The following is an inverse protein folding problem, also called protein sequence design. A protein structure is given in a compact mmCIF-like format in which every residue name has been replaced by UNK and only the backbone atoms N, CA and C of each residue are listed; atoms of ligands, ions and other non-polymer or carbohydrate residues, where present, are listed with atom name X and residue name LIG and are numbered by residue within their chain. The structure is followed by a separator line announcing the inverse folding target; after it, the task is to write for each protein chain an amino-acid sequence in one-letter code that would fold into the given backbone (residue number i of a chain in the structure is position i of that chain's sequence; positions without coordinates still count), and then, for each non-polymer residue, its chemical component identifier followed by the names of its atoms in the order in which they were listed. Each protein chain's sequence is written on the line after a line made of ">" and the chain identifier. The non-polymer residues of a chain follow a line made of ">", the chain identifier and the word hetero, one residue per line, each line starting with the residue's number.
data_IF_966044479484
#
_entry.id   IF_966044479484
#
_cell.length_a   1.000
_cell.length_b   1.000
_cell.length_c   1.000
_cell.angle_alpha   90.00
_cell.angle_beta   90.00
_cell.angle_gamma   90.00
#
_symmetry.space_group_name_H-M   'P 1'
#
loop_
_entity.id
_entity.type
_entity.pdbx_description
1 polymer ?
#
# COMPACT_ATOMS: atom_id res chain seq x y z
N UNK A 1 42.41 -30.56 -29.23
CA UNK A 1 41.17 -30.10 -28.77
C UNK A 1 40.57 -29.96 -27.36
N UNK A 2 40.96 -28.83 -26.53
CA UNK A 2 39.94 -28.66 -25.62
C UNK A 2 38.74 -28.64 -25.57
N UNK A 3 37.77 -29.56 -25.19
CA UNK A 3 36.19 -29.36 -24.82
C UNK A 3 36.13 -29.07 -23.90
N UNK A 4 35.76 -27.54 -23.89
CA UNK A 4 34.39 -27.04 -22.91
C UNK A 4 33.83 -28.00 -22.67
N UNK A 5 33.63 -27.61 -21.12
CA UNK A 5 32.38 -28.33 -20.37
C UNK A 5 31.45 -27.49 -20.93
N UNK A 6 30.24 -28.09 -20.49
CA UNK A 6 28.95 -26.68 -21.10
C UNK A 6 28.50 -26.18 -19.43
N UNK A 7 28.79 -24.85 -19.92
CA UNK A 7 28.37 -24.16 -18.72
C UNK A 7 26.84 -24.20 -18.30
N UNK A 8 26.50 -24.89 -16.82
CA UNK A 8 25.59 -24.96 -16.63
C UNK A 8 24.71 -23.51 -16.25
N UNK A 9 23.63 -23.57 -17.27
CA UNK A 9 22.89 -22.29 -16.79
C UNK A 9 22.39 -22.13 -15.32
N UNK A 10 22.57 -21.23 -14.79
CA UNK A 10 22.49 -20.71 -13.66
C UNK A 10 21.10 -21.10 -13.43
N UNK A 11 20.22 -21.78 -12.61
CA UNK A 11 18.63 -21.44 -12.53
C UNK A 11 18.27 -20.67 -12.16
N UNK A 12 17.78 -19.71 -12.91
CA UNK A 12 16.93 -18.58 -12.71
C UNK A 12 16.09 -19.23 -11.96
N UNK A 13 15.72 -18.27 -10.38
CA UNK A 13 14.84 -18.08 -9.19
C UNK A 13 13.75 -18.67 -9.75
N UNK A 14 12.21 -19.54 -9.92
CA UNK A 14 11.02 -18.88 -10.60
C UNK A 14 10.73 -17.59 -9.82
N UNK A 15 10.73 -16.55 -10.56
CA UNK A 15 9.42 -15.55 -10.12
C UNK A 15 7.70 -15.70 -9.57
N UNK A 16 7.28 -15.05 -8.87
CA UNK A 16 6.25 -14.81 -8.59
C UNK A 16 5.09 -14.89 -9.64
N UNK A 17 5.59 -14.44 -11.17
CA UNK A 17 4.98 -14.27 -12.10
C UNK A 17 4.96 -15.37 -12.75
N UNK A 18 6.14 -16.04 -12.77
CA UNK A 18 6.20 -17.45 -13.60
C UNK A 18 4.85 -18.32 -12.92
N UNK A 19 4.58 -18.48 -12.06
CA UNK A 19 3.48 -19.28 -10.96
C UNK A 19 2.20 -18.84 -11.39
N UNK A 20 2.36 -17.58 -12.01
CA UNK A 20 0.72 -17.37 -12.91
C UNK A 20 -0.15 -16.26 -11.90
N UNK A 21 0.83 -15.46 -10.63
CA UNK A 21 0.10 -14.28 -10.00
C UNK A 21 1.09 -13.42 -9.57
N UNK A 22 0.30 -12.00 -9.79
CA UNK A 22 1.33 -10.98 -9.73
C UNK A 22 1.57 -10.46 -8.17
N UNK A 23 2.51 -10.68 -7.81
CA UNK A 23 3.02 -10.32 -5.82
C UNK A 23 3.77 -8.82 -6.14
N UNK A 24 3.27 -8.08 -5.27
CA UNK A 24 3.88 -7.27 -4.63
C UNK A 24 3.96 -6.51 -3.42
N UNK A 25 4.41 -5.65 -3.23
CA UNK A 25 4.64 -5.18 -1.50
C UNK A 25 4.23 -3.74 -1.41
N UNK A 26 3.28 -3.24 -0.20
CA UNK A 26 2.81 -2.16 0.38
C UNK A 26 4.02 -1.78 1.54
N UNK A 27 4.65 -0.35 0.82
CA UNK A 27 6.08 0.25 1.19
C UNK A 27 5.96 0.30 2.96
N UNK A 28 4.52 0.35 3.49
CA UNK A 28 3.88 0.23 4.87
C UNK A 28 4.42 -0.67 5.55
N UNK A 29 4.60 -2.02 4.80
CA UNK A 29 5.56 -2.80 5.50
C UNK A 29 6.82 -3.01 5.61
N UNK A 30 7.46 -1.40 5.53
CA UNK A 30 8.96 -1.73 5.92
C UNK A 30 9.10 -0.13 6.84
N UNK A 31 7.89 0.09 7.46
CA UNK A 31 7.54 1.60 8.75
C UNK A 31 8.37 1.58 9.80
N UNK A 32 8.86 -0.25 10.23
CA UNK A 32 9.82 -0.57 11.26
C UNK A 32 11.18 -0.62 11.18
N UNK A 33 11.55 -0.39 10.27
CA UNK A 33 12.60 -0.08 9.57
C UNK A 33 13.42 1.47 10.00
N UNK A 34 14.49 1.42 10.24
CA UNK A 34 15.18 2.76 10.81
C UNK A 34 14.86 4.25 9.90
N UNK A 35 15.44 3.83 8.55
CA UNK A 35 15.54 4.60 7.32
C UNK A 35 14.33 4.46 6.43
N UNK A 36 13.67 5.74 6.29
CA UNK A 36 12.48 5.39 5.42
C UNK A 36 12.87 6.32 4.33
N UNK A 37 13.60 6.81 4.09
CA UNK A 37 14.08 7.73 3.07
C UNK A 37 13.88 6.93 1.01
N UNK A 38 13.24 8.03 0.62
CA UNK A 38 13.09 7.11 -0.80
C UNK A 38 13.61 5.49 -1.58
N UNK A 39 14.93 6.47 -1.43
CA UNK A 39 16.21 5.61 -1.93
C UNK A 39 16.44 4.36 -1.03
N UNK A 40 16.31 4.55 0.18
CA UNK A 40 16.54 3.41 0.99
C UNK A 40 15.29 2.14 0.42
N UNK A 41 14.14 2.63 0.96
CA UNK A 41 12.82 2.37 0.62
C UNK A 41 12.63 1.36 -0.68
N UNK A 42 13.85 1.88 -1.94
CA UNK A 42 13.55 1.14 -3.25
C UNK A 42 14.96 -0.06 -2.61
N UNK A 43 16.48 -0.05 -1.83
CA UNK A 43 17.02 -0.69 -1.33
C UNK A 43 16.09 -1.71 -0.89
N UNK A 44 15.19 -1.72 0.10
CA UNK A 44 14.87 -2.34 0.80
C UNK A 44 13.83 -3.52 -0.34
N UNK A 45 12.98 -3.07 -0.93
CA UNK A 45 12.13 -3.86 -1.99
C UNK A 45 13.11 -4.75 -2.33
N UNK A 46 14.17 -4.31 -3.56
CA UNK A 46 15.77 -4.72 -4.06
C UNK A 46 15.60 -6.04 -3.61
N UNK A 47 16.37 -5.80 -2.35
CA UNK A 47 16.30 -7.18 -1.65
C UNK A 47 15.64 -8.10 -1.30
N UNK A 48 13.98 -7.79 -1.23
CA UNK A 48 13.09 -9.36 -1.15
C UNK A 48 12.52 -9.68 -2.57
N UNK A 49 13.46 -8.82 -3.51
CA UNK A 49 12.95 -9.56 -5.03
C UNK A 49 11.86 -9.59 -6.05
N UNK A 50 10.94 -8.74 -4.85
CA UNK A 50 9.52 -8.29 -5.20
C UNK A 50 9.39 -7.02 -6.63
N UNK A 51 9.02 -7.50 -7.38
CA UNK A 51 8.90 -6.60 -8.70
C UNK A 51 7.67 -5.34 -9.48
N UNK A 52 6.83 -5.73 -7.78
CA UNK A 52 5.49 -4.83 -7.83
C UNK A 52 5.21 -4.08 -6.63
N UNK A 53 4.83 -2.50 -6.76
CA UNK A 53 4.85 -1.79 -5.42
C UNK A 53 3.62 -0.97 -4.78
N UNK A 54 3.47 -0.98 -4.38
CA UNK A 54 2.26 0.15 -3.72
C UNK A 54 2.96 1.22 -2.81
N UNK A 55 3.42 2.00 -3.24
CA UNK A 55 4.18 3.32 -2.95
C UNK A 55 3.16 4.07 -1.91
N UNK A 56 3.57 4.45 -0.68
CA UNK A 56 3.30 4.97 -0.09
C UNK A 56 4.26 6.72 -0.10
N UNK A 57 3.11 7.79 0.35
CA UNK A 57 3.62 9.25 -0.37
C UNK A 57 4.56 9.22 0.55
N UNK A 58 4.80 9.27 1.99
CA UNK A 58 6.14 9.27 2.31
C UNK A 58 7.40 8.94 2.17
N UNK A 59 7.39 8.29 1.22
CA UNK A 59 8.07 7.10 0.23
C UNK A 59 8.56 7.78 -0.92
N UNK A 60 7.76 8.70 -1.55
CA UNK A 60 8.11 9.53 -2.94
C UNK A 60 8.06 10.81 -3.03
N UNK A 61 7.29 11.52 -2.00
CA UNK A 61 7.07 13.00 -2.08
C UNK A 61 8.52 13.59 -1.54
N UNK A 62 9.56 13.06 -0.53
CA UNK A 62 10.75 13.39 -0.34
C UNK A 62 11.61 13.77 -1.59
N UNK A 63 11.50 12.61 -2.40
CA UNK A 63 12.37 12.91 -3.17
C UNK A 63 12.10 13.94 -4.44
N UNK A 64 10.77 14.03 -4.70
CA UNK A 64 10.03 15.26 -5.39
C UNK A 64 10.43 16.68 -4.65
N UNK A 65 10.97 16.52 -3.60
CA UNK A 65 11.37 18.50 -2.66
C UNK A 65 10.48 18.40 -1.55
N UNK A 66 9.65 17.86 -1.60
CA UNK A 66 8.40 18.01 -0.46
C UNK A 66 8.90 17.95 0.92
N UNK A 67 8.48 19.32 1.66
CA UNK A 67 8.67 19.78 2.88
C UNK A 67 8.86 18.51 4.03
N UNK A 68 9.56 18.17 4.88
CA UNK A 68 9.42 17.42 6.04
C UNK A 68 8.46 17.44 6.92
N UNK A 69 7.38 16.59 6.94
CA UNK A 69 6.55 16.73 8.12
C UNK A 69 6.52 16.50 9.52
N UNK A 70 6.61 17.15 10.74
CA UNK A 70 6.39 17.50 11.76
C UNK A 70 6.51 15.56 12.55
N UNK A 71 5.54 15.05 11.76
CA UNK A 71 5.14 13.61 12.05
C UNK A 71 5.94 12.77 11.71
N UNK A 72 7.38 13.31 11.42
CA UNK A 72 8.62 12.59 11.21
C UNK A 72 9.19 12.11 12.35
N UNK A 73 9.08 13.12 13.47
CA UNK A 73 9.49 13.40 14.52
C UNK A 73 8.65 12.25 15.85
N UNK A 74 9.47 11.31 16.53
CA UNK A 74 8.61 10.27 17.12
C UNK A 74 8.08 10.93 18.39
N UNK A 75 8.10 12.08 18.74
CA UNK A 75 8.40 12.59 20.00
C UNK A 75 6.63 13.65 19.56
N UNK A 76 7.15 14.52 18.22
CA UNK A 76 5.98 14.75 18.01
C UNK A 76 5.02 13.82 17.39
N UNK A 77 4.78 13.03 16.93
CA UNK A 77 3.68 11.54 16.62
C UNK A 77 3.25 11.42 17.73
N UNK A 78 3.81 11.48 18.59
CA UNK A 78 3.01 10.69 19.92
C UNK A 78 2.40 11.87 21.03
N UNK A 79 2.74 13.19 20.62
CA UNK A 79 1.43 14.20 20.77
C UNK A 79 0.58 14.28 20.01
N UNK A 80 0.48 14.12 18.69
CA UNK A 80 -0.70 13.98 17.92
C UNK A 80 -1.68 12.99 18.25
N UNK A 81 -0.78 11.45 18.37
CA UNK A 81 -1.73 10.48 19.01
C UNK A 81 -2.33 10.20 19.81
N UNK A 82 -2.07 11.25 21.08
CA UNK A 82 -2.77 11.43 22.37
C UNK A 82 -4.00 12.30 21.79
N UNK A 83 -3.48 13.52 21.11
CA UNK A 83 -4.49 14.59 20.90
C UNK A 83 -5.88 13.83 20.05
N UNK A 84 -5.32 12.87 19.12
CA UNK A 84 -6.49 12.36 18.15
C UNK A 84 -7.51 11.37 18.95
N UNK A 85 -6.68 10.88 20.07
CA UNK A 85 -7.63 9.67 20.94
C UNK A 85 -8.11 10.08 22.13
N UNK A 86 -8.03 11.81 22.53
CA UNK A 86 -8.65 12.72 23.37
C UNK A 86 -7.57 12.52 25.18
N UNK A 87 -6.46 11.41 24.75
CA UNK A 87 -5.94 11.26 25.87
C UNK A 87 -5.28 12.50 26.61
N UNK A 88 -5.38 12.49 27.54
CA UNK A 88 -4.65 13.83 28.47
C UNK A 88 -3.08 14.21 28.54
N UNK A 89 -2.88 15.57 28.13
CA UNK A 89 -1.36 16.05 27.58
C UNK A 89 -0.74 16.17 29.44
N UNK A 90 0.40 15.69 30.17
CA UNK A 90 0.96 16.51 30.80
C UNK A 90 1.46 18.46 30.38
N UNK A 91 1.87 18.77 31.50
CA UNK A 91 2.07 20.19 31.26
C UNK A 91 3.19 20.34 30.26
N UNK A 92 4.26 19.80 30.35
CA UNK A 92 5.24 20.06 29.43
C UNK A 92 4.97 19.40 27.87
N UNK A 93 4.35 18.52 27.85
CA UNK A 93 3.15 18.04 26.51
C UNK A 93 2.28 19.04 26.02
N UNK A 94 1.70 20.24 26.43
CA UNK A 94 1.01 21.04 26.40
C UNK A 94 1.53 22.04 25.90
N UNK A 95 2.35 22.34 26.33
CA UNK A 95 3.66 23.54 25.93
C UNK A 95 4.09 22.67 23.98
N UNK A 96 5.01 21.67 24.20
CA UNK A 96 4.75 20.61 23.18
C UNK A 96 3.95 21.11 21.97
N UNK A 97 2.82 20.68 22.56
CA UNK A 97 1.82 20.94 21.12
C UNK A 97 1.29 21.76 21.19
N UNK A 98 1.40 23.29 21.98
CA UNK A 98 1.24 24.88 21.10
C UNK A 98 2.07 24.90 19.80
N UNK A 99 3.20 24.41 20.41
CA UNK A 99 4.80 24.56 19.08
C UNK A 99 4.16 24.06 17.94
N UNK A 100 3.54 22.61 18.33
CA UNK A 100 3.54 21.73 17.40
C UNK A 100 2.28 22.47 16.16
N UNK A 101 1.37 22.76 16.80
CA UNK A 101 0.29 23.70 16.30
C UNK A 101 1.10 24.80 14.73
N UNK A 102 1.53 25.72 15.55
CA UNK A 102 2.44 26.14 14.93
C UNK A 102 3.14 25.77 13.74
N UNK A 103 4.09 24.69 14.23
CA UNK A 103 4.77 23.97 12.91
C UNK A 103 3.77 23.24 12.13
N UNK A 104 2.88 22.78 12.04
CA UNK A 104 1.68 22.06 11.28
C UNK A 104 1.14 23.14 10.54
N UNK A 105 1.21 24.39 11.28
CA UNK A 105 0.17 25.20 10.17
C UNK A 105 1.26 25.70 8.72
N UNK A 106 2.37 26.18 9.73
CA UNK A 106 4.03 26.38 8.64
C UNK A 106 4.08 25.39 7.21
N UNK A 107 4.06 24.20 8.21
CA UNK A 107 4.31 22.54 7.25
C UNK A 107 3.10 22.67 5.89
N UNK A 108 1.66 22.68 6.71
CA UNK A 108 0.82 23.13 5.50
C UNK A 108 0.99 24.11 4.03
N UNK A 109 1.83 25.36 4.86
CA UNK A 109 1.83 26.01 3.67
C UNK A 109 2.86 25.90 3.29
N UNK A 110 4.26 25.50 3.60
CA UNK A 110 4.85 25.02 3.11
C UNK A 110 4.61 23.93 1.82
N UNK A 111 3.98 22.92 2.28
CA UNK A 111 3.67 22.05 1.59
C UNK A 111 2.57 22.75 -0.05
N UNK A 112 1.61 23.51 0.20
CA UNK A 112 0.80 24.28 -0.55
C UNK A 112 1.62 25.27 -1.63
N UNK A 113 2.93 25.73 -1.48
CA UNK A 113 3.70 26.55 -1.67
C UNK A 113 4.75 25.32 -3.19
N UNK A 114 5.06 24.24 -2.06
CA UNK A 114 6.04 22.91 -3.00
C UNK A 114 4.87 22.56 -4.14
N UNK A 115 3.83 22.76 -3.84
CA UNK A 115 2.54 21.60 -4.76
C UNK A 115 2.34 22.55 -5.96
N UNK A 116 2.42 24.14 -5.65
CA UNK A 116 2.29 25.06 -6.68
C UNK A 116 3.44 25.20 -7.52
N UNK A 117 4.44 25.20 -7.23
CA UNK A 117 5.31 24.99 -8.33
C UNK A 117 6.64 23.36 -8.48
N UNK A 118 5.07 22.45 -8.23
CA UNK A 118 5.79 21.11 -8.38
C UNK A 118 6.34 21.02 -10.07
N UNK A 119 7.64 20.53 -10.44
CA UNK A 119 7.54 19.36 -11.25
C UNK A 119 7.66 18.03 -11.31
N UNK A 120 6.55 17.77 -11.64
CA UNK A 120 6.05 16.22 -12.11
C UNK A 120 7.46 15.19 -12.07
N UNK A 121 8.34 15.97 -13.19
CA UNK A 121 9.60 15.08 -13.90
C UNK A 121 10.10 14.55 -12.84
N UNK A 122 9.93 14.69 -11.21
CA UNK A 122 10.76 14.11 -10.33
C UNK A 122 10.08 13.39 -10.19
N UNK A 123 9.10 12.93 -9.82
CA UNK A 123 8.33 11.78 -10.00
C UNK A 123 8.38 10.23 -11.07
N UNK A 124 8.71 11.34 -12.67
CA UNK A 124 8.84 10.53 -13.23
C UNK A 124 10.36 9.72 -12.91
N UNK A 125 11.51 10.63 -12.95
CA UNK A 125 12.91 10.22 -12.36
C UNK A 125 12.37 8.97 -11.20
N UNK A 126 11.70 9.18 -10.34
CA UNK A 126 11.63 8.30 -9.09
C UNK A 126 10.97 6.69 -9.75
N UNK A 127 10.11 7.20 -10.89
CA UNK A 127 9.99 5.97 -11.88
C UNK A 127 10.68 5.18 -12.10
N UNK A 128 11.44 6.10 -13.20
CA UNK A 128 12.95 5.53 -13.91
C UNK A 128 13.90 4.93 -13.42
N UNK A 129 13.68 5.37 -11.33
CA UNK A 129 14.93 4.41 -10.96
C UNK A 129 14.34 2.93 -10.31
N UNK A 130 13.13 2.86 -10.14
CA UNK A 130 12.27 1.51 -9.60
C UNK A 130 12.66 0.83 -11.35
N UNK A 131 12.64 1.21 -12.40
CA UNK A 131 12.39 0.21 -13.80
C UNK A 131 13.35 0.17 -14.14
N UNK A 132 14.45 0.64 -13.73
CA UNK A 132 15.86 0.44 -13.78
C UNK A 132 16.32 -0.49 -13.29
N UNK A 133 15.54 -1.17 -12.04
CA UNK A 133 16.09 -2.09 -10.66
C UNK A 133 14.97 -3.23 -11.25
N UNK A 134 13.88 -3.31 -12.21
CA UNK A 134 13.42 -4.19 -13.15
C UNK A 134 11.50 -3.85 -11.84
N UNK A 135 11.78 -2.91 -10.80
CA UNK A 135 10.17 -3.01 -10.09
C UNK A 135 9.15 -1.70 -10.59
N UNK A 136 8.19 -2.29 -11.06
CA UNK A 136 6.96 -1.52 -11.25
C UNK A 136 5.95 -0.70 -9.72
N UNK A 137 5.76 0.47 -10.19
CA UNK A 137 4.94 0.77 -9.51
C UNK A 137 3.53 1.39 -9.77
N UNK A 138 2.90 -0.26 -9.62
CA UNK A 138 1.39 -0.32 -9.71
C UNK A 138 0.21 0.99 -9.18
N UNK A 139 0.19 1.51 -7.65
CA UNK A 139 -0.22 2.27 -6.80
C UNK A 139 0.18 3.10 -5.98
N UNK A 140 -0.25 4.27 -6.04
CA UNK A 140 0.26 5.19 -4.98
C UNK A 140 -0.75 5.84 -4.26
N UNK A 141 -0.33 5.99 -2.49
CA UNK A 141 -1.49 6.21 -1.77
C UNK A 141 -0.62 7.48 -0.90
N UNK A 142 -0.95 8.96 -1.55
CA UNK A 142 -0.04 10.11 -0.69
C UNK A 142 -1.43 9.99 0.44
N UNK A 143 -1.13 11.34 1.29
CA UNK A 143 -2.51 11.23 2.78
C UNK A 143 -3.28 13.09 1.56
N UNK A 144 -3.78 12.93 0.60
CA UNK A 144 -4.30 14.17 -0.04
C UNK A 144 -6.07 13.86 -0.91
N UNK A 145 -6.43 12.81 -0.22
CA UNK A 145 -7.96 12.25 -0.65
C UNK A 145 -9.01 12.55 -0.10
N UNK A 146 -8.58 13.11 1.48
CA UNK A 146 -9.82 12.82 2.47
C UNK A 146 -10.80 14.29 1.92
N UNK A 147 -11.45 14.10 2.65
CA UNK A 147 -13.25 14.51 2.06
C UNK A 147 -13.00 16.63 2.42
N UNK A 148 -12.03 16.76 3.20
CA UNK A 148 -11.49 18.29 3.60
C UNK A 148 -10.26 18.47 2.57
N UNK A 149 -9.85 18.04 1.99
CA UNK A 149 -8.80 18.30 0.86
C UNK A 149 -9.59 18.68 -0.58
N UNK A 150 -9.14 19.80 -1.24
CA UNK A 150 -8.85 20.95 -1.94
C UNK A 150 -9.21 19.40 -3.39
N UNK A 151 -10.04 19.93 -4.60
CA UNK A 151 -9.40 19.17 -6.25
C UNK A 151 -8.70 19.51 -6.26
N UNK A 152 -7.93 20.59 -6.07
CA UNK A 152 -6.18 20.52 -6.76
C UNK A 152 -5.52 19.71 -5.79
N UNK A 153 -5.74 19.76 -4.07
CA UNK A 153 -4.87 18.48 -3.51
C UNK A 153 -5.13 16.89 -3.94
N UNK A 154 -6.29 16.61 -4.34
CA UNK A 154 -6.84 15.61 -4.84
C UNK A 154 -6.09 15.02 -6.30
N UNK A 155 -6.25 16.34 -7.34
CA UNK A 155 -5.49 16.44 -8.57
C UNK A 155 -3.90 16.12 -8.65
N UNK A 156 -3.45 16.65 -7.54
CA UNK A 156 -1.75 16.51 -7.15
C UNK A 156 -1.29 15.01 -7.28
N UNK A 157 -2.31 14.34 -6.28
CA UNK A 157 -1.97 12.57 -5.69
C UNK A 157 -2.04 12.17 -6.95
N UNK A 158 -3.04 12.47 -7.69
CA UNK A 158 -3.95 11.74 -8.97
C UNK A 158 -2.38 11.88 -10.26
N UNK A 159 -1.90 12.81 -10.48
CA UNK A 159 -1.13 13.55 -11.10
C UNK A 159 0.42 13.08 -10.71
N UNK A 160 0.66 12.81 -10.00
CA UNK A 160 1.55 12.05 -8.94
C UNK A 160 1.67 10.58 -9.25
N UNK A 161 0.78 10.13 -8.66
CA UNK A 161 0.82 8.78 -9.23
C UNK A 161 0.86 8.51 -10.75
N UNK A 162 -0.02 9.05 -11.71
CA UNK A 162 0.33 9.41 -13.22
C UNK A 162 2.08 9.40 -13.62
N UNK A 163 2.65 10.11 -12.98
CA UNK A 163 4.17 10.68 -13.24
C UNK A 163 4.96 9.14 -13.12
N UNK A 164 4.50 8.36 -11.65
CA UNK A 164 4.95 7.58 -11.28
C UNK A 164 4.84 5.96 -12.30
N UNK A 165 3.85 6.13 -13.31
CA UNK A 165 3.05 5.08 -13.49
C UNK A 165 2.48 4.35 -12.94
N UNK A 166 1.65 4.60 -11.78
CA UNK A 166 0.67 3.67 -11.57
C UNK A 166 -0.69 3.60 -11.63
N UNK A 167 -1.18 2.74 -11.88
CA UNK A 167 -2.48 2.52 -12.93
C UNK A 167 -3.91 3.07 -11.84
N UNK A 168 -3.76 3.22 -10.40
CA UNK A 168 -4.34 3.72 -9.72
C UNK A 168 -3.87 4.31 -8.06
N UNK A 169 -4.79 5.32 -7.73
CA UNK A 169 -4.34 5.73 -5.98
C UNK A 169 -5.59 4.87 -5.17
N UNK A 170 -4.90 4.66 -4.31
CA UNK A 170 -5.31 4.26 -2.93
C UNK A 170 -5.42 5.17 -1.98
N UNK A 171 -7.06 4.77 -0.99
CA UNK A 171 -7.28 5.26 -0.01
C UNK A 171 -8.43 4.94 0.79
N UNK A 172 -8.48 5.10 2.41
CA UNK A 172 -9.13 4.53 2.66
C UNK A 172 -10.74 4.82 2.65
N UNK A 173 -11.73 3.63 2.49
CA UNK A 173 -12.84 3.64 1.80
C UNK A 173 -14.11 4.68 2.46
N UNK A 174 -13.89 5.89 1.87
CA UNK A 174 -15.08 6.94 2.74
C UNK A 174 -16.35 6.44 3.19
N UNK A 175 -17.09 7.16 3.62
CA UNK A 175 -18.22 6.53 4.57
C UNK A 175 -19.35 7.42 3.44
N UNK A 176 -18.46 8.57 3.26
CA UNK A 176 -19.68 9.52 1.92
C UNK A 176 -19.35 9.34 0.60
N UNK A 177 -20.61 9.01 0.16
CA UNK A 177 -20.96 8.51 -1.17
C UNK A 177 -20.84 9.92 -2.03
N UNK A 178 -21.28 10.46 -1.52
CA UNK A 178 -20.83 12.12 -2.29
C UNK A 178 -19.29 11.83 -2.53
N UNK A 179 -18.53 11.94 -1.61
CA UNK A 179 -17.06 11.72 -1.74
C UNK A 179 -16.36 10.69 -2.93
N UNK A 180 -16.99 9.68 -2.34
CA UNK A 180 -16.54 8.68 -4.09
C UNK A 180 -16.85 9.00 -5.29
N UNK A 181 -17.92 9.42 -5.51
CA UNK A 181 -18.36 10.43 -6.92
C UNK A 181 -17.70 11.50 -6.75
N UNK A 182 -16.88 12.13 -5.87
CA UNK A 182 -16.11 13.56 -6.36
C UNK A 182 -14.97 12.87 -6.84
N UNK A 183 -14.51 11.92 -6.07
CA UNK A 183 -12.87 10.78 -6.63
C UNK A 183 -13.63 10.27 -7.47
N UNK A 184 -13.86 10.26 -8.07
CA UNK A 184 -14.18 9.09 -9.34
C UNK A 184 -14.14 10.21 -10.66
N UNK A 185 -14.88 11.20 -10.27
CA UNK A 185 -14.89 12.60 -11.71
C UNK A 185 -13.94 12.87 -11.60
N UNK A 186 -12.57 13.37 -10.40
CA UNK A 186 -11.55 13.57 -11.04
C UNK A 186 -10.52 12.57 -11.34
N UNK A 187 -10.75 11.38 -11.25
CA UNK A 187 -9.95 10.49 -11.73
C UNK A 187 -10.08 10.17 -12.74
N UNK A 188 -10.99 10.42 -13.48
CA UNK A 188 -11.74 9.94 -15.06
C UNK A 188 -10.92 11.13 -15.40
N UNK A 189 -10.68 12.77 -15.04
CA UNK A 189 -10.71 14.00 -15.87
C UNK A 189 -8.92 13.54 -15.77
N UNK A 190 -8.09 12.86 -14.66
CA UNK A 190 -6.78 12.81 -14.84
C UNK A 190 -6.07 11.43 -15.03
N UNK A 191 -7.20 10.59 -15.59
CA UNK A 191 -6.85 9.46 -16.27
C UNK A 191 -6.23 8.34 -15.36
N UNK A 192 -6.85 7.94 -14.43
CA UNK A 192 -6.07 7.00 -12.96
C UNK A 192 -7.43 6.38 -12.47
N UNK A 193 -7.41 5.26 -11.66
CA UNK A 193 -8.36 4.71 -11.00
C UNK A 193 -8.20 5.06 -9.86
N UNK A 194 -8.95 4.65 -8.64
CA UNK A 194 -9.34 4.84 -7.72
C UNK A 194 -9.68 3.56 -6.85
N UNK A 195 -8.49 2.77 -6.20
CA UNK A 195 -8.81 1.37 -5.01
C UNK A 195 -9.49 1.76 -4.08
N UNK A 196 -10.23 1.58 -3.61
CA UNK A 196 -11.11 2.30 -2.15
C UNK A 196 -10.66 0.33 -1.34
N UNK A 197 -9.61 1.25 -0.02
CA UNK A 197 -9.46 -0.10 1.13
C UNK A 197 -10.48 -0.56 2.23
N UNK A 198 -10.33 -1.50 2.43
CA UNK A 198 -11.42 -1.61 4.07
C UNK A 198 -10.64 -2.19 4.80
N UNK A 199 -10.69 -1.96 6.20
CA UNK A 199 -10.59 -2.83 7.16
C UNK A 199 -11.50 -3.74 7.44
N UNK A 200 -11.60 -4.03 8.97
CA UNK A 200 -13.06 -4.13 9.27
C UNK A 200 -14.16 -4.34 9.12
N UNK A 201 -14.84 -3.19 8.69
CA UNK A 201 -15.84 -2.92 8.18
C UNK A 201 -16.14 -3.32 7.22
N UNK A 202 -15.20 -4.14 6.00
CA UNK A 202 -15.58 -4.79 4.62
C UNK A 202 -16.50 -5.93 5.20
N UNK A 203 -17.33 -5.75 3.77
CA UNK A 203 -18.42 -6.50 3.94
C UNK A 203 -18.55 -6.77 2.37
N UNK A 204 -19.57 -7.85 1.58
CA UNK A 204 -19.81 -8.24 0.20
C UNK A 204 -20.02 -7.10 -0.44
N UNK A 205 -20.74 -6.08 -0.05
CA UNK A 205 -21.11 -4.70 -0.62
C UNK A 205 -20.59 -3.94 -0.33
N UNK A 206 -20.11 -3.97 0.55
CA UNK A 206 -19.47 -2.06 1.07
C UNK A 206 -18.85 -1.27 -0.20
N UNK A 207 -18.19 -1.81 -1.10
CA UNK A 207 -17.66 -1.26 -2.25
C UNK A 207 -19.09 -0.62 -3.52
N UNK A 208 -20.20 -1.25 -3.13
CA UNK A 208 -21.24 -1.06 -4.20
C UNK A 208 -21.63 -0.12 -5.07
N UNK A 209 -22.08 0.66 -3.83
CA UNK A 209 -22.20 1.73 -4.15
C UNK A 209 -20.89 2.89 -5.13
N UNK A 210 -19.75 2.62 -5.06
CA UNK A 210 -18.70 3.27 -5.23
C UNK A 210 -18.82 2.55 -6.77
N UNK A 211 -18.52 1.54 -6.59
CA UNK A 211 -18.21 0.99 -8.28
C UNK A 211 -19.72 1.21 -8.87
N UNK A 212 -20.69 1.62 -8.30
CA UNK A 212 -22.08 1.91 -9.46
C UNK A 212 -21.80 2.94 -10.14
N UNK A 213 -20.93 3.87 -9.02
CA UNK A 213 -20.87 5.24 -9.77
C UNK A 213 -20.13 5.30 -10.86
N UNK A 214 -18.74 5.11 -11.24
CA UNK A 214 -17.79 5.12 -12.12
C UNK A 214 -17.46 4.04 -12.02
N UNK A 215 -16.87 3.75 -13.26
CA UNK A 215 -15.78 2.89 -13.70
C UNK A 215 -14.39 2.91 -13.16
N UNK A 216 -13.95 4.39 -12.56
CA UNK A 216 -12.68 4.89 -12.09
C UNK A 216 -12.84 3.80 -10.62
N UNK A 217 -13.69 3.85 -9.97
CA UNK A 217 -13.70 3.21 -8.67
C UNK A 217 -14.06 2.03 -8.71
N UNK A 218 -12.89 1.43 -7.61
CA UNK A 218 -12.35 -0.16 -7.81
C UNK A 218 -11.98 -0.36 -6.09
N UNK A 219 -12.14 -2.13 -6.24
CA UNK A 219 -11.69 -2.43 -4.89
C UNK A 219 -10.43 -2.16 -4.77
N UNK A 220 -9.75 -1.73 -3.54
CA UNK A 220 -8.38 -1.98 -3.45
C UNK A 220 -9.10 -3.03 -2.17
N UNK A 221 -8.95 -4.51 -2.36
CA UNK A 221 -9.17 -5.61 -0.94
C UNK A 221 -8.55 -5.63 0.07
N UNK A 222 -8.34 -5.51 1.33
CA UNK A 222 -7.71 -6.31 2.22
C UNK A 222 -8.65 -7.74 2.32
N UNK A 223 -7.86 -8.64 2.11
CA UNK A 223 -8.39 -9.83 2.01
C UNK A 223 -8.22 -10.65 3.70
N UNK A 224 -7.16 -10.06 4.45
CA UNK A 224 -7.22 -10.71 5.68
C UNK A 224 -8.07 -10.10 6.75
N UNK A 225 -8.11 -8.72 5.95
CA UNK A 225 -9.29 -7.82 7.21
C UNK A 225 -10.49 -8.55 6.78
N UNK A 226 -11.24 -8.80 5.51
CA UNK A 226 -12.13 -9.40 4.96
C UNK A 226 -12.78 -10.72 5.95
N UNK A 227 -11.01 -11.74 6.15
CA UNK A 227 -11.67 -12.64 6.45
C UNK A 227 -11.37 -12.46 7.77
N UNK A 228 -10.79 -11.57 9.06
CA UNK A 228 -10.97 -11.34 10.10
C UNK A 228 -12.07 -10.58 10.67
N UNK A 229 -13.08 -9.75 9.45
CA UNK A 229 -14.10 -9.60 9.89
C UNK A 229 -15.46 -10.44 9.75
N UNK A 230 -15.05 -11.95 9.47
CA UNK A 230 -15.92 -13.01 9.94
C UNK A 230 -16.88 -13.33 8.54
N UNK A 231 -16.61 -12.63 7.43
CA UNK A 231 -16.89 -13.00 6.43
C UNK A 231 -17.03 -14.19 5.79
N UNK A 232 -18.51 -14.68 5.60
CA UNK A 232 -19.04 -15.64 4.98
C UNK A 232 -18.64 -15.98 3.15
N UNK A 233 -17.43 -17.46 3.75
CA UNK A 233 -16.88 -17.78 2.30
C UNK A 233 -16.23 -16.51 1.57
N UNK A 234 -15.20 -16.62 2.15
CA UNK A 234 -14.15 -15.48 1.91
C UNK A 234 -14.13 -15.28 0.01
N UNK A 235 -13.46 -16.85 0.14
CA UNK A 235 -13.25 -16.67 -1.23
C UNK A 235 -14.23 -16.49 -2.33
N UNK A 236 -15.42 -16.30 -2.19
CA UNK A 236 -16.31 -15.77 -3.13
C UNK A 236 -16.44 -14.44 -3.74
N UNK A 237 -15.87 -13.58 -2.95
CA UNK A 237 -15.71 -12.01 -2.97
C UNK A 237 -14.80 -11.95 -4.24
N UNK A 238 -13.37 -12.78 -4.43
CA UNK A 238 -12.76 -13.16 -5.57
C UNK A 238 -13.38 -13.07 -7.43
N UNK A 239 -14.24 -14.32 -6.89
CA UNK A 239 -14.99 -14.40 -8.02
C UNK A 239 -15.98 -13.70 -8.23
N UNK A 240 -16.76 -12.95 -7.36
CA UNK A 240 -18.07 -12.05 -7.55
C UNK A 240 -17.38 -10.83 -7.77
N UNK A 241 -16.40 -10.21 -7.63
CA UNK A 241 -15.31 -8.78 -7.98
C UNK A 241 -14.20 -8.51 -8.57
N UNK A 242 -14.15 -9.93 -8.49
CA UNK A 242 -12.59 -10.07 -9.69
C UNK A 242 -12.48 -9.20 -10.49
N UNK A 243 -13.38 -8.36 -11.13
CA UNK A 243 -12.97 -7.66 -12.16
C UNK A 243 -13.39 -6.49 -12.23
N UNK A 244 -13.48 -6.15 -10.47
CA UNK A 244 -13.84 -4.79 -9.52
C UNK A 244 -12.73 -4.28 -9.12
N UNK A 245 -11.57 -5.54 -8.61
CA UNK A 245 -10.87 -5.60 -7.81
C UNK A 245 -9.62 -4.68 -8.82
N UNK A 246 -8.96 -3.51 -8.00
CA UNK A 246 -7.40 -3.29 -8.79
C UNK A 246 -6.14 -3.63 -8.42
N UNK A 247 -6.21 -4.09 -7.15
CA UNK A 247 -5.22 -4.63 -6.16
C UNK A 247 -5.70 -4.99 -4.80
N UNK A 248 -4.90 -6.10 -3.90
CA UNK A 248 -5.32 -6.72 -3.10
C UNK A 248 -4.34 -6.94 -1.97
N UNK A 249 -4.42 -6.36 -0.39
CA UNK A 249 -3.81 -6.64 0.33
C UNK A 249 -3.35 -7.88 0.96
N UNK A 250 -2.66 -8.65 0.83
CA UNK A 250 -2.61 -10.01 2.03
C UNK A 250 -2.52 -9.78 3.06
N UNK A 251 -2.30 -10.81 4.01
CA UNK A 251 -1.52 -10.29 5.57
C UNK A 251 -2.60 -12.20 6.13
N UNK A 252 -2.00 -12.29 7.22
CA UNK A 252 -2.83 -13.42 7.75
C UNK A 252 -2.93 -12.80 9.20
N UNK A 253 -4.48 -13.27 9.33
CA UNK A 253 -5.30 -12.52 10.46
C UNK A 253 -5.99 -13.49 11.04
N UNK A 254 -6.19 -13.38 12.29
CA UNK A 254 -6.79 -14.26 12.88
C UNK A 254 -8.62 -13.62 12.79
N UNK A 255 -9.60 -14.47 12.76
CA UNK A 255 -11.00 -14.14 13.27
C UNK A 255 -11.24 -13.46 13.84
N UNK A 256 -11.91 -12.60 14.13
CA UNK A 256 -12.41 -11.64 15.42
C UNK A 256 -12.89 -12.15 16.42
N UNK A 257 -13.46 -12.82 16.34
CA UNK A 257 -13.85 -14.19 17.36
C UNK A 257 -12.94 -15.05 18.11
N UNK A 258 -11.81 -15.23 17.24
CA UNK A 258 -10.69 -16.18 17.53
C UNK A 258 -9.42 -15.08 18.07
N UNK A 259 -9.82 -14.03 18.20
CA UNK A 259 -8.41 -13.07 18.61
C UNK A 259 -8.08 -11.95 17.77
N UNK A 260 -8.34 -12.15 16.58
CA UNK A 260 -8.01 -10.94 15.57
C UNK A 260 -7.16 -10.50 15.58
N UNK A 261 -5.81 -11.30 16.02
CA UNK A 261 -4.07 -10.94 15.70
C UNK A 261 -4.24 -10.92 14.13
N UNK A 262 -2.68 -10.21 14.05
CA UNK A 262 -2.28 -10.08 12.95
C UNK A 262 -1.24 -11.63 12.95
N UNK A 263 -0.76 -12.24 12.21
CA UNK A 263 -0.14 -13.52 12.61
C UNK A 263 0.97 -13.73 11.16
N UNK A 264 1.80 -14.30 11.59
CA UNK A 264 3.07 -15.33 10.49
C UNK A 264 2.28 -15.91 9.76
N UNK A 265 2.49 -15.69 8.42
CA UNK A 265 1.79 -16.25 7.04
C UNK A 265 1.74 -18.16 7.48
N UNK A 266 0.64 -18.46 7.09
CA UNK A 266 0.05 -19.62 7.62
C UNK A 266 -0.16 -20.16 9.44
N UNK A 267 -0.42 -19.20 10.17
CA UNK A 267 -0.60 -19.69 11.41
C UNK A 267 -1.63 -18.74 11.74
N UNK A 268 -2.30 -18.15 10.83
CA UNK A 268 -4.58 -17.42 11.22
C UNK A 268 -4.78 -18.27 10.28
N UNK A 269 -5.80 -17.42 9.92
CA UNK A 269 -7.23 -18.09 9.72
C UNK A 269 -7.59 -17.33 8.02
N UNK A 270 -6.32 -16.64 7.68
CA UNK A 270 -7.00 -16.51 5.96
C UNK A 270 -6.42 -17.20 5.33
N UNK A 271 -7.05 -18.07 4.52
CA UNK A 271 -6.99 -18.96 3.42
C UNK A 271 -5.93 -18.70 2.23
N UNK A 272 -4.66 -18.76 2.72
CA UNK A 272 -3.82 -17.46 2.18
C UNK A 272 -3.32 -18.82 1.14
N UNK A 273 -3.41 -20.08 0.86
CA UNK A 273 -3.00 -21.04 -0.42
C UNK A 273 -4.07 -21.17 -1.29
N UNK A 274 -5.58 -20.96 -1.00
CA UNK A 274 -6.38 -20.95 -1.31
C UNK A 274 -6.85 -19.60 -2.49
N UNK A 275 -6.78 -18.76 -1.86
CA UNK A 275 -7.19 -17.49 -2.55
C UNK A 275 -6.14 -17.18 -3.58
N UNK A 276 -4.87 -17.43 -3.57
CA UNK A 276 -3.94 -17.14 -4.25
C UNK A 276 -3.91 -18.55 -5.51
N UNK A 277 -3.98 -19.52 -5.19
CA UNK A 277 -4.44 -20.73 -6.14
C UNK A 277 -5.68 -20.35 -6.86
N UNK A 278 -6.97 -19.95 -5.92
CA UNK A 278 -8.21 -19.89 -6.65
C UNK A 278 -7.58 -17.94 -8.12
N UNK A 279 -6.87 -17.06 -7.50
CA UNK A 279 -6.72 -15.96 -8.56
C UNK A 279 -5.90 -16.25 -9.77
N UNK A 280 -5.21 -16.76 -9.19
CA UNK A 280 -4.45 -18.00 -10.51
C UNK A 280 -5.58 -18.09 -11.30
N UNK A 281 -6.25 -19.48 -10.78
CA UNK A 281 -7.18 -20.57 -11.73
C UNK A 281 -8.34 -19.72 -12.41
N UNK A 282 -8.80 -18.39 -11.82
CA UNK A 282 -9.55 -17.23 -12.50
C UNK A 282 -8.33 -16.44 -13.30
N UNK A 283 -7.52 -16.82 -13.60
CA UNK A 283 -6.32 -15.60 -14.37
C UNK A 283 -6.29 -14.38 -14.32
N UNK A 284 -6.99 -13.82 -12.68
CA UNK A 284 -6.61 -12.34 -12.78
C UNK A 284 -5.44 -11.53 -12.21
N UNK A 285 -5.15 -10.36 -12.75
CA UNK A 285 -4.05 -10.21 -13.03
C UNK A 285 -4.15 -8.94 -12.05
N UNK A 286 -4.95 -8.26 -11.64
CA UNK A 286 -4.32 -7.35 -10.10
C UNK A 286 -3.00 -7.88 -9.42
N UNK A 287 -2.83 -6.80 -9.02
CA UNK A 287 -1.53 -7.16 -7.71
C UNK A 287 -2.40 -7.75 -6.33
N UNK A 288 -1.63 -8.78 -6.16
CA UNK A 288 -1.74 -9.66 -4.61
C UNK A 288 -0.88 -8.79 -3.87
N UNK A 289 -0.68 -8.05 -2.98
CA UNK A 289 0.18 -7.29 -2.37
C UNK A 289 0.59 -7.72 -1.18
N UNK A 290 1.36 -7.76 -0.82
CA UNK A 290 2.31 -8.33 1.28
C UNK A 290 2.26 -7.12 1.85
N UNK A 291 1.14 -7.24 2.44
CA UNK A 291 1.10 -6.03 3.60
C UNK A 291 1.71 -6.61 5.17
N UNK A 292 2.46 -6.25 5.52
CA UNK A 292 3.65 -6.96 6.81
C UNK A 292 2.84 -6.17 8.23
N UNK A 293 2.37 -7.04 8.79
CA UNK A 293 1.65 -6.05 9.89
C UNK A 293 1.63 -6.78 11.29
N UNK A 294 2.45 -8.32 11.03
CA UNK A 294 2.61 -8.77 12.26
C UNK A 294 3.86 -8.48 12.93
N UNK A 295 4.14 -8.52 14.52
CA UNK A 295 5.21 -8.67 15.25
C UNK A 295 6.10 -9.13 14.57
N UNK A 296 7.28 -8.25 14.23
CA UNK A 296 8.43 -8.49 13.87
C UNK A 296 9.54 -9.52 14.78
N UNK A 297 9.61 -10.66 14.86
CA UNK A 297 10.66 -12.12 15.72
C UNK A 297 11.65 -11.51 16.06
N UNK A 298 11.95 -10.90 17.08
CA UNK A 298 13.90 -10.75 17.41
C UNK A 298 14.70 -12.01 16.76
N UNK A 299 15.81 -10.55 16.14
CA UNK A 299 16.79 -10.97 15.84
C UNK A 299 16.68 -10.81 14.04
N UNK A 300 15.03 -10.16 13.82
CA UNK A 300 14.52 -10.04 12.47
C UNK A 300 14.27 -8.99 12.07
N UNK A 301 14.12 -8.71 10.79
CA UNK A 301 13.54 -6.74 10.46
C UNK A 301 12.34 -7.38 9.35
N UNK A 302 11.70 -6.18 8.56
CA UNK A 302 11.14 -5.97 8.06
C UNK A 302 10.90 -6.95 6.67
N UNK A 303 12.44 -6.30 6.22
CA UNK A 303 12.81 -6.87 4.73
C UNK A 303 13.21 -8.56 4.90
N UNK A 304 13.61 -9.13 5.61
CA UNK A 304 13.25 -10.66 6.32
C UNK A 304 12.36 -11.32 6.01
N UNK A 305 11.48 -10.41 7.00
CA UNK A 305 9.97 -11.19 7.34
C UNK A 305 9.16 -11.19 5.90
N UNK A 306 9.25 -9.89 5.12
CA UNK A 306 8.53 -9.74 3.60
C UNK A 306 8.69 -10.69 2.89
N UNK A 307 10.11 -11.13 2.97
CA UNK A 307 10.92 -12.10 1.97
C UNK A 307 10.36 -13.34 2.57
N UNK A 308 10.05 -13.81 3.91
CA UNK A 308 9.28 -15.01 4.61
C UNK A 308 7.76 -15.44 3.76
N UNK A 309 7.23 -14.12 3.97
CA UNK A 309 5.82 -14.32 3.53
C UNK A 309 5.46 -14.41 2.39
N UNK A 310 6.72 -13.95 1.07
CA UNK A 310 7.41 -13.91 -0.28
C UNK A 310 7.41 -15.35 -0.55
N UNK A 311 8.32 -16.11 0.23
CA UNK A 311 8.53 -17.50 0.31
C UNK A 311 7.56 -18.24 0.75
N UNK A 312 6.46 -18.40 1.24
CA UNK A 312 5.26 -18.85 1.77
C UNK A 312 4.11 -18.26 0.70
N UNK A 313 4.06 -17.53 0.02
CA UNK A 313 3.86 -16.90 -1.58
C UNK A 313 3.81 -18.38 -2.62
N UNK A 314 5.07 -18.26 -2.80
CA UNK A 314 6.21 -19.61 -4.06
C UNK A 314 5.73 -20.75 -3.44
N UNK A 315 5.85 -21.42 -2.00
CA UNK A 315 5.19 -22.93 -1.75
C UNK A 315 4.26 -22.94 -1.82
N UNK A 316 3.13 -21.69 -1.68
CA UNK A 316 1.55 -22.07 -1.77
C UNK A 316 1.59 -22.35 -3.43
N UNK A 317 1.84 -21.82 -4.04
CA UNK A 317 1.91 -21.34 -5.93
C UNK A 317 2.52 -22.73 -6.61
N UNK A 318 3.33 -23.68 -5.80
CA UNK A 318 3.93 -24.79 -6.49
C UNK A 318 3.03 -25.77 -6.18
N UNK A 319 1.81 -26.07 -5.78
CA UNK A 319 0.85 -26.97 -5.99
C UNK A 319 0.47 -27.39 -7.16
#
# INVERSE_FOLDING_TARGET
>A
GCQQAPKQAAETAATTEDLGVNIGVQTYSFRTMDDQSPLTILEYIKETGIKHVELMGNHAEPFAGAPESPQSDPAKRAIMGKQWRNEPLSDEEKVLAEALAEEMAAYREAVTEWRASLDYGKFEELRKLYNDAGISIFAFKPNVFGKNNSDEDIRYGMRAAKALGASHVTLEHPEDDAHTARLARLAEEEGVLVGYHGHEQQTPTLWDTAIAQSDANRLNLDFGHYVAAENENPLSIITAKGDKIVSMHLKDRQKRSNGGGNLMWGTGDTPIKDVLQLIRKEGLQFTVTIELEYDIPEGSDAVKEVKRSLDYVKEALKA
#
